data_IF_147832719837
#
_entry.id   IF_147832719837
#
_cell.length_a   1.000
_cell.length_b   1.000
_cell.length_c   1.000
_cell.angle_alpha   90.00
_cell.angle_beta   90.00
_cell.angle_gamma   90.00
#
_symmetry.space_group_name_H-M   'P 1'
#
loop_
_entity.id
_entity.type
_entity.pdbx_description
1 polymer ?
#
# COMPACT_ATOMS: atom_id res chain seq x y z
N UNK A 1 -27.87 -10.56 -15.10
CA UNK A 1 -27.98 -9.09 -14.18
C UNK A 1 -27.62 -8.33 -12.78
N UNK A 2 -28.48 -9.64 -11.73
CA UNK A 2 -28.41 -9.59 -10.64
C UNK A 2 -27.23 -9.94 -10.01
N UNK A 3 -26.38 -10.87 -10.28
CA UNK A 3 -24.96 -10.86 -10.13
C UNK A 3 -23.93 -9.40 -10.22
N UNK A 4 -24.13 -8.56 -11.70
CA UNK A 4 -23.22 -7.17 -12.43
C UNK A 4 -23.79 -6.44 -11.21
N UNK A 5 -25.51 -6.13 -10.88
CA UNK A 5 -25.33 -5.59 -9.92
C UNK A 5 -25.18 -5.44 -8.48
N UNK A 6 -24.80 -6.77 -7.92
CA UNK A 6 -24.34 -6.64 -6.23
C UNK A 6 -22.76 -6.14 -6.42
N UNK A 7 -22.12 -6.79 -7.80
CA UNK A 7 -20.36 -6.68 -7.89
C UNK A 7 -20.28 -5.36 -7.56
N UNK A 8 -21.31 -4.12 -8.49
CA UNK A 8 -21.33 -2.94 -8.86
C UNK A 8 -21.55 -2.28 -7.71
N UNK A 9 -22.37 -2.38 -6.84
CA UNK A 9 -22.88 -2.35 -5.32
C UNK A 9 -21.72 -2.30 -4.06
N UNK A 10 -21.00 -3.40 -4.59
CA UNK A 10 -19.88 -4.16 -3.77
C UNK A 10 -18.67 -2.78 -3.47
N UNK A 11 -18.25 -2.19 -4.68
CA UNK A 11 -17.65 -1.55 -4.91
C UNK A 11 -18.32 0.13 -4.74
N UNK A 12 -19.40 0.41 -5.29
CA UNK A 12 -20.05 1.61 -4.59
C UNK A 12 -19.34 1.72 -3.19
N UNK A 13 -19.85 0.75 -2.01
CA UNK A 13 -19.78 0.70 -0.85
C UNK A 13 -18.73 1.10 -0.28
N UNK A 14 -17.10 0.68 -1.49
CA UNK A 14 -15.92 0.95 -0.95
C UNK A 14 -15.88 2.31 -0.90
N UNK A 15 -16.29 2.77 -2.03
CA UNK A 15 -15.84 3.90 -2.71
C UNK A 15 -16.34 4.77 -1.35
N UNK A 16 -17.71 4.62 -1.57
CA UNK A 16 -18.63 5.66 -0.19
C UNK A 16 -17.50 5.19 1.03
N UNK A 17 -17.55 4.34 1.54
CA UNK A 17 -16.47 4.01 2.80
C UNK A 17 -15.35 4.61 2.94
N UNK A 18 -14.44 5.00 1.32
CA UNK A 18 -13.06 5.63 1.68
C UNK A 18 -13.83 7.51 1.38
N UNK A 19 -15.16 7.94 0.99
CA UNK A 19 -15.47 9.13 1.00
C UNK A 19 -15.64 9.52 2.77
N UNK A 20 -16.27 8.72 3.24
CA UNK A 20 -16.84 9.02 4.68
C UNK A 20 -15.52 8.77 5.37
N UNK A 21 -14.45 8.18 5.45
CA UNK A 21 -13.03 8.14 5.75
C UNK A 21 -12.50 9.78 6.01
N UNK A 22 -12.84 10.58 5.00
CA UNK A 22 -12.49 11.63 4.51
C UNK A 22 -13.58 12.69 5.10
N UNK A 23 -14.43 12.16 5.66
CA UNK A 23 -15.74 12.98 6.23
C UNK A 23 -15.25 13.10 7.90
N UNK A 24 -15.09 12.14 7.85
CA UNK A 24 -14.58 11.30 9.67
C UNK A 24 -12.78 11.76 9.98
N UNK A 25 -12.04 12.41 9.36
CA UNK A 25 -11.11 12.85 9.16
C UNK A 25 -11.19 14.38 9.40
N UNK A 26 -12.03 15.29 8.74
CA UNK A 26 -12.37 16.13 8.41
C UNK A 26 -13.18 16.44 9.99
N UNK A 27 -13.85 16.18 10.73
CA UNK A 27 -14.60 16.12 11.59
C UNK A 27 -13.71 15.98 12.94
N UNK A 28 -13.05 15.19 13.01
CA UNK A 28 -11.92 14.71 14.37
C UNK A 28 -10.92 15.68 14.12
N UNK A 29 -10.55 16.07 13.29
CA UNK A 29 -9.58 17.05 13.28
C UNK A 29 -9.73 18.61 14.17
N UNK A 30 -11.01 18.35 14.52
CA UNK A 30 -11.35 19.48 16.11
C UNK A 30 -10.92 19.44 17.14
N UNK A 31 -10.67 17.98 17.32
CA UNK A 31 -10.86 17.43 18.72
C UNK A 31 -9.67 16.90 19.85
N UNK A 32 -8.73 16.60 19.17
CA UNK A 32 -7.52 16.34 20.08
C UNK A 32 -6.37 15.82 19.82
N UNK A 33 -4.93 16.56 20.14
CA UNK A 33 -3.76 15.88 19.81
C UNK A 33 -2.96 14.78 20.51
N UNK A 34 -4.16 14.48 21.50
CA UNK A 34 -3.63 12.75 22.17
C UNK A 34 -4.02 11.76 21.38
N UNK A 35 -5.23 11.91 20.41
CA UNK A 35 -6.31 11.05 19.70
C UNK A 35 -5.12 10.47 17.79
N UNK A 36 -4.35 11.57 17.66
CA UNK A 36 -3.38 11.52 16.87
C UNK A 36 -2.10 10.23 16.95
N UNK A 37 -1.76 10.48 18.14
CA UNK A 37 -0.77 9.68 18.70
C UNK A 37 -1.05 8.56 19.42
N UNK A 38 -2.44 8.29 19.79
CA UNK A 38 -2.99 6.66 20.03
C UNK A 38 -3.56 6.12 18.56
N UNK A 39 -4.25 7.17 17.80
CA UNK A 39 -4.18 6.56 16.59
C UNK A 39 -2.87 5.68 15.90
N UNK A 40 -2.07 6.73 15.34
CA UNK A 40 -0.81 5.65 14.91
C UNK A 40 0.01 4.97 15.90
N UNK A 41 -0.16 5.04 17.46
CA UNK A 41 -0.02 3.70 17.46
C UNK A 41 -0.60 2.50 17.51
N UNK A 42 -1.96 2.31 17.33
CA UNK A 42 -3.11 1.31 17.17
C UNK A 42 -2.63 0.98 15.82
N UNK A 43 -2.43 1.93 14.80
CA UNK A 43 -2.26 1.51 13.73
C UNK A 43 -1.30 0.73 13.62
N UNK A 44 0.13 1.48 13.94
CA UNK A 44 1.29 0.52 13.89
C UNK A 44 1.22 -0.72 14.98
N UNK A 45 0.51 -1.14 16.01
CA UNK A 45 0.37 -2.26 16.56
C UNK A 45 -0.15 -3.12 15.56
N UNK A 46 -1.14 -2.99 14.62
CA UNK A 46 -1.79 -3.73 13.70
C UNK A 46 -0.61 -4.19 12.70
N UNK A 47 -0.07 -3.34 12.60
CA UNK A 47 1.00 -3.73 11.46
C UNK A 47 2.18 -4.58 12.10
N UNK A 48 2.79 -4.54 13.40
CA UNK A 48 3.19 -5.19 13.84
C UNK A 48 2.80 -6.88 14.15
N UNK A 49 1.40 -7.11 14.54
CA UNK A 49 0.25 -7.95 14.96
C UNK A 49 0.37 -8.89 12.90
N UNK A 50 0.32 -7.99 12.24
CA UNK A 50 -0.01 -8.76 10.84
C UNK A 50 1.50 -9.23 10.58
N UNK A 51 2.74 -8.51 10.80
CA UNK A 51 3.83 -9.09 10.81
C UNK A 51 3.86 -10.26 11.30
N UNK A 52 4.13 -10.96 12.77
CA UNK A 52 4.03 -11.85 13.73
C UNK A 52 2.89 -12.85 12.92
N UNK A 53 1.71 -12.47 12.36
CA UNK A 53 1.03 -13.77 11.94
C UNK A 53 1.19 -14.12 11.02
N UNK A 54 2.21 -13.40 9.83
CA UNK A 54 2.98 -14.00 8.90
C UNK A 54 4.11 -14.62 9.18
N UNK A 55 5.01 -14.84 10.26
CA UNK A 55 5.82 -15.41 10.57
C UNK A 55 4.82 -16.69 10.72
N UNK A 56 4.13 -16.82 12.10
CA UNK A 56 3.50 -18.08 12.73
C UNK A 56 2.86 -18.70 11.66
N UNK A 57 2.01 -17.90 10.62
CA UNK A 57 1.83 -18.66 9.80
C UNK A 57 2.99 -19.71 8.89
N UNK A 58 3.90 -18.88 8.68
CA UNK A 58 5.43 -19.39 7.88
C UNK A 58 5.55 -20.97 8.94
N UNK A 59 6.21 -20.40 10.19
CA UNK A 59 6.29 -21.11 11.19
C UNK A 59 5.50 -22.86 11.41
N UNK A 60 4.39 -22.41 11.42
CA UNK A 60 3.18 -23.59 11.63
C UNK A 60 3.08 -24.34 10.35
N UNK A 61 3.10 -23.95 9.35
CA UNK A 61 2.91 -24.70 7.83
C UNK A 61 4.07 -25.37 7.77
N UNK A 62 5.36 -24.85 7.70
CA UNK A 62 6.66 -25.87 7.31
C UNK A 62 6.60 -26.89 9.10
N UNK A 63 6.03 -26.14 10.02
CA UNK A 63 6.46 -27.71 10.88
C UNK A 63 5.19 -28.74 10.88
N UNK A 64 3.81 -28.40 10.50
CA UNK A 64 2.67 -29.20 10.66
C UNK A 64 2.65 -30.30 9.17
N UNK A 65 2.58 -29.03 8.20
CA UNK A 65 2.04 -29.36 6.86
C UNK A 65 0.55 -28.70 6.40
N UNK A 66 0.12 -28.38 7.45
CA UNK A 66 -1.15 -27.82 7.40
C UNK A 66 -1.16 -26.55 7.15
N UNK A 67 -2.42 -25.98 5.87
CA UNK A 67 -1.97 -25.08 5.31
C UNK A 67 -3.23 -24.29 6.58
N UNK A 68 -2.63 -23.13 6.83
CA UNK A 68 -3.75 -21.72 7.25
C UNK A 68 -3.43 -20.68 7.17
N UNK A 69 -4.82 -20.02 6.85
CA UNK A 69 -5.04 -18.45 6.40
C UNK A 69 -4.60 -18.27 4.41
N UNK A 70 -4.04 -17.32 4.04
CA UNK A 70 -3.84 -17.12 2.82
C UNK A 70 -2.57 -17.21 2.22
N UNK A 71 -2.27 -18.82 1.99
CA UNK A 71 -1.00 -19.32 1.35
C UNK A 71 -0.88 -19.29 0.22
N UNK A 72 0.00 -19.30 -0.49
CA UNK A 72 0.20 -20.03 -2.30
C UNK A 72 1.37 -19.75 -2.34
N UNK A 73 1.91 -21.45 -3.03
CA UNK A 73 3.05 -22.10 -3.94
C UNK A 73 3.25 -21.85 -5.67
N UNK A 74 3.89 -20.17 -5.70
CA UNK A 74 4.34 -19.27 -6.30
C UNK A 74 5.54 -20.13 -7.43
N UNK A 75 5.65 -21.43 -8.19
CA UNK A 75 6.83 -21.87 -8.48
C UNK A 75 7.79 -22.80 -7.76
N UNK A 76 9.14 -22.75 -8.68
CA UNK A 76 10.38 -23.75 -7.62
C UNK A 76 10.53 -23.56 -6.53
N UNK A 77 10.00 -23.77 -5.40
CA UNK A 77 10.17 -23.51 -3.98
C UNK A 77 10.09 -22.12 -3.81
N UNK A 78 9.24 -21.52 -4.06
CA UNK A 78 8.94 -19.86 -3.66
C UNK A 78 7.15 -19.85 -2.50
N UNK A 79 7.32 -20.15 -1.59
CA UNK A 79 6.23 -19.78 -0.75
C UNK A 79 5.35 -18.62 -0.32
N UNK A 80 4.56 -18.04 -0.59
CA UNK A 80 4.06 -17.06 0.07
C UNK A 80 3.15 -16.82 1.02
N UNK A 81 3.02 -16.08 2.02
CA UNK A 81 2.59 -16.15 3.25
C UNK A 81 2.38 -14.92 3.50
N UNK A 82 0.36 -14.83 3.35
CA UNK A 82 -0.05 -13.40 3.74
C UNK A 82 -0.66 -13.29 5.20
N UNK A 83 -0.81 -13.82 6.16
CA UNK A 83 -1.74 -14.20 7.15
C UNK A 83 -2.68 -14.04 7.26
N UNK A 84 -3.94 -13.56 7.91
CA UNK A 84 -5.68 -13.46 7.72
C UNK A 84 -5.99 -12.28 6.35
N UNK A 85 -4.29 -11.30 5.84
CA UNK A 85 -4.83 -10.68 4.74
C UNK A 85 -5.20 -11.74 3.23
N UNK A 86 -6.46 -11.41 2.48
CA UNK A 86 -6.67 -11.75 1.53
C UNK A 86 -6.27 -11.55 -0.26
N UNK A 87 -5.29 -11.01 0.31
CA UNK A 87 -4.32 -10.23 -1.03
C UNK A 87 -2.40 -10.33 -0.43
N UNK A 88 -1.52 -10.67 -1.15
CA UNK A 88 -0.31 -10.52 -0.96
C UNK A 88 0.38 -9.60 -1.30
N UNK A 89 -0.47 -9.01 -2.30
CA UNK A 89 0.38 -7.77 -2.75
C UNK A 89 -0.50 -6.36 -1.66
N UNK A 90 -1.56 -6.59 -1.05
CA UNK A 90 -2.23 -5.43 -0.42
C UNK A 90 -1.38 -5.70 0.96
N UNK A 91 -1.07 -7.60 1.83
CA UNK A 91 -0.13 -7.29 3.11
C UNK A 91 1.35 -7.09 2.95
N UNK A 92 1.79 -7.29 1.69
CA UNK A 92 3.10 -6.45 1.47
C UNK A 92 3.51 -5.11 1.72
N UNK A 93 2.03 -4.34 0.91
CA UNK A 93 2.01 -2.93 0.98
C UNK A 93 1.84 -2.39 2.92
N UNK A 94 0.90 -3.17 3.13
CA UNK A 94 0.48 -2.55 4.41
C UNK A 94 1.50 -2.79 5.19
N UNK A 95 2.40 -4.26 5.48
CA UNK A 95 4.12 -4.31 6.07
C UNK A 95 5.18 -2.92 5.57
N UNK A 96 4.90 -2.64 4.58
CA UNK A 96 6.12 -1.25 3.88
C UNK A 96 5.48 0.18 4.38
N UNK A 97 4.18 0.17 4.99
CA UNK A 97 3.54 1.37 5.41
C UNK A 97 4.26 1.39 6.73
N UNK A 98 4.06 0.00 7.66
CA UNK A 98 4.50 0.03 8.71
C UNK A 98 6.10 0.20 8.87
N UNK A 99 7.16 -0.19 8.06
CA UNK A 99 8.43 0.42 7.92
C UNK A 99 8.20 1.54 7.72
N UNK A 100 7.71 2.35 6.93
CA UNK A 100 7.86 3.94 6.60
C UNK A 100 7.46 4.63 8.10
N UNK A 101 6.04 4.43 8.84
CA UNK A 101 5.98 4.83 9.60
C UNK A 101 7.08 4.74 10.83
N UNK A 102 7.88 3.42 10.81
CA UNK A 102 9.19 4.09 11.81
C UNK A 102 9.89 4.19 11.49
N UNK A 103 10.14 4.19 10.25
CA UNK A 103 11.36 5.66 9.66
C UNK A 103 11.50 6.97 10.04
N UNK A 104 9.90 7.55 9.59
CA UNK A 104 9.34 8.67 9.80
C UNK A 104 9.67 8.98 11.35
N UNK A 105 8.88 8.19 12.23
CA UNK A 105 9.17 8.62 13.65
C UNK A 105 10.33 8.34 14.33
N UNK A 106 10.92 7.28 14.65
CA UNK A 106 12.35 6.75 14.99
C UNK A 106 13.60 6.81 14.58
N UNK A 107 13.75 7.31 13.05
CA UNK A 107 15.11 7.47 12.60
C UNK A 107 16.40 8.45 13.29
N UNK A 108 15.68 9.54 13.60
CA UNK A 108 16.21 10.28 14.67
C UNK A 108 16.24 10.05 16.08
N UNK A 109 15.82 9.37 16.60
CA UNK A 109 15.85 9.06 17.76
C UNK A 109 17.22 8.75 18.02
N UNK A 110 17.61 8.63 19.53
CA UNK A 110 19.18 8.66 20.32
C UNK A 110 19.11 7.03 20.78
N UNK A 111 20.50 6.58 21.04
CA UNK A 111 20.46 5.45 22.28
C UNK A 111 19.54 4.34 21.69
N UNK A 112 19.09 3.36 22.63
CA UNK A 112 18.48 2.25 22.88
C UNK A 112 17.08 2.46 22.24
N UNK A 113 16.32 3.40 21.83
CA UNK A 113 15.13 3.56 20.80
C UNK A 113 16.05 3.77 19.37
N UNK A 114 16.62 3.99 19.04
CA UNK A 114 17.32 3.92 17.59
C UNK A 114 17.93 1.86 17.07
N UNK A 115 18.11 1.45 18.53
CA UNK A 115 18.33 0.14 18.47
C UNK A 115 17.06 -0.34 18.22
N UNK A 116 16.24 -0.06 18.95
CA UNK A 116 14.63 -0.38 18.82
C UNK A 116 14.32 -0.81 17.04
N UNK A 117 14.20 0.46 17.13
CA UNK A 117 14.10 0.94 15.44
C UNK A 117 14.28 0.29 14.48
N UNK A 118 16.04 -0.51 14.62
CA UNK A 118 16.42 -1.26 13.83
C UNK A 118 16.27 -2.77 13.97
N UNK A 119 15.66 -3.05 15.15
CA UNK A 119 15.24 -4.06 15.44
C UNK A 119 13.45 -4.65 14.71
N UNK A 120 12.84 -3.65 14.63
CA UNK A 120 11.38 -3.17 14.37
C UNK A 120 11.60 -3.50 12.82
N UNK A 121 11.91 -2.64 11.99
CA UNK A 121 12.36 -2.29 10.94
C UNK A 121 13.20 -3.87 10.28
N UNK A 122 14.12 -4.72 10.77
CA UNK A 122 14.56 -5.60 10.17
C UNK A 122 13.19 -6.81 10.44
N UNK A 123 12.58 -6.55 11.78
CA UNK A 123 11.50 -7.95 11.50
C UNK A 123 10.13 -7.50 10.30
N UNK A 124 9.69 -6.18 10.09
CA UNK A 124 9.34 -5.76 9.33
C UNK A 124 9.50 -6.20 8.05
N UNK A 125 10.10 -5.72 7.65
CA UNK A 125 11.51 -6.04 5.82
C UNK A 125 11.47 -7.80 6.11
N UNK A 126 11.75 -8.72 7.05
CA UNK A 126 11.92 -10.26 7.00
C UNK A 126 10.34 -10.77 6.45
N UNK A 127 8.86 -9.80 7.31
CA UNK A 127 7.65 -10.19 7.06
C UNK A 127 7.46 -9.82 5.85
N UNK A 128 7.66 -8.49 5.35
CA UNK A 128 7.76 -8.42 3.97
C UNK A 128 7.97 -9.81 2.95
N UNK A 129 9.32 -9.82 2.92
CA UNK A 129 10.39 -10.88 2.25
C UNK A 129 9.34 -12.67 2.57
N UNK A 130 9.22 -12.96 3.56
CA UNK A 130 8.28 -13.75 3.63
C UNK A 130 6.75 -13.82 3.10
N UNK A 131 6.02 -12.64 3.17
CA UNK A 131 4.76 -12.34 2.28
C UNK A 131 4.78 -12.79 0.73
N UNK A 132 6.26 -11.83 -0.09
CA UNK A 132 7.05 -12.36 -1.15
C UNK A 132 6.39 -11.81 -2.34
N UNK A 133 5.42 -10.47 -1.87
CA UNK A 133 4.93 -9.82 -2.82
C UNK A 133 6.08 -8.18 -2.92
N UNK A 134 6.15 -7.92 -4.16
CA UNK A 134 6.98 -7.10 -5.05
C UNK A 134 6.40 -5.50 -4.40
N UNK A 135 5.43 -5.76 -4.43
CA UNK A 135 4.64 -4.29 -4.39
C UNK A 135 5.16 -3.95 -2.99
N UNK A 136 5.23 -3.97 -1.62
CA UNK A 136 5.02 -3.74 -0.97
C UNK A 136 7.00 -2.66 -1.25
N UNK A 137 7.66 -3.53 -1.60
CA UNK A 137 9.12 -3.09 -1.41
C UNK A 137 9.56 -2.06 -2.81
N UNK A 138 8.50 -2.21 -3.60
CA UNK A 138 8.68 -1.27 -4.95
C UNK A 138 8.49 0.26 -4.09
N UNK A 139 7.23 0.25 -3.67
CA UNK A 139 6.67 1.10 -3.39
C UNK A 139 7.31 1.94 -2.05
N UNK A 140 7.98 1.32 -0.92
CA UNK A 140 8.22 1.65 0.01
C UNK A 140 10.24 2.07 -0.87
N UNK A 141 10.74 1.74 -1.55
CA UNK A 141 12.02 1.79 -2.31
C UNK A 141 11.73 3.43 -3.18
N UNK A 142 10.83 3.22 -3.88
CA UNK A 142 10.54 4.50 -4.54
C UNK A 142 9.62 5.78 -3.77
N UNK A 143 9.57 5.18 -2.16
CA UNK A 143 8.74 6.90 -1.65
C UNK A 143 9.68 7.07 -0.75
N UNK A 144 11.02 6.27 -0.38
CA UNK A 144 12.06 6.71 0.62
C UNK A 144 13.15 7.50 -0.42
N UNK A 145 13.25 6.85 -1.80
CA UNK A 145 13.92 7.53 -2.89
C UNK A 145 13.48 9.43 -2.62
N UNK A 146 11.83 9.18 -3.65
CA UNK A 146 11.19 10.80 -2.96
C UNK A 146 11.73 11.15 -1.85
N UNK A 147 11.42 10.68 -0.69
CA UNK A 147 11.60 11.33 0.33
C UNK A 147 13.06 11.89 0.54
N UNK A 148 14.28 11.56 0.25
CA UNK A 148 15.21 11.65 0.65
C UNK A 148 15.61 12.54 -0.43
N UNK A 149 14.90 12.63 -1.74
CA UNK A 149 15.50 13.64 -2.85
C UNK A 149 14.48 15.17 -2.32
N UNK A 150 13.61 14.83 -1.70
CA UNK A 150 12.78 15.88 -1.64
C UNK A 150 12.75 16.75 -0.01
N UNK A 151 13.95 16.00 0.39
CA UNK A 151 14.13 16.47 2.14
C UNK A 151 15.65 16.84 2.22
N UNK A 152 16.45 16.20 1.23
CA UNK A 152 18.28 16.72 0.65
C UNK A 152 18.83 17.57 2.44
N UNK A 153 18.23 18.57 2.29
CA UNK A 153 18.76 19.19 3.22
C UNK A 153 18.57 19.01 5.20
N UNK A 154 17.72 18.06 5.44
CA UNK A 154 17.17 17.76 6.28
C UNK A 154 17.90 16.52 7.09
N UNK A 155 18.87 16.05 6.01
CA UNK A 155 19.10 14.50 6.00
C UNK A 155 19.95 14.34 7.22
N UNK A 156 19.93 13.47 8.36
CA UNK A 156 21.26 13.21 9.82
C UNK A 156 21.48 12.23 9.64
N UNK A 157 23.05 12.30 10.10
CA UNK A 157 23.43 10.67 10.13
C UNK A 157 22.76 9.38 10.00
N UNK A 158 21.90 9.05 10.91
CA UNK A 158 20.78 8.18 11.12
C UNK A 158 20.16 7.47 9.34
N UNK A 159 19.71 8.66 8.90
CA UNK A 159 18.73 8.84 7.81
C UNK A 159 20.41 8.32 6.75
N UNK A 160 21.43 8.41 6.52
CA UNK A 160 22.53 8.15 5.31
C UNK A 160 22.50 6.76 5.76
N UNK A 161 22.85 6.43 7.34
CA UNK A 161 23.39 4.54 7.75
C UNK A 161 22.44 4.13 6.70
N UNK A 162 20.61 4.55 7.04
CA UNK A 162 19.80 3.70 6.39
C UNK A 162 19.70 3.63 4.80
N UNK A 163 20.30 4.57 4.39
CA UNK A 163 20.03 5.26 3.08
C UNK A 163 21.35 3.64 2.07
N UNK A 164 22.41 3.81 3.12
CA UNK A 164 23.83 3.24 2.68
C UNK A 164 23.09 1.71 2.87
N UNK A 165 22.63 1.71 4.33
CA UNK A 165 21.73 -0.07 4.98
C UNK A 165 21.09 -0.82 3.71
N UNK A 166 20.21 0.46 3.05
CA UNK A 166 19.46 -0.18 2.38
C UNK A 166 19.59 0.25 0.43
N UNK A 167 21.08 0.25 0.13
CA UNK A 167 21.52 0.11 -0.66
C UNK A 167 22.39 -0.78 -0.73
N UNK A 168 23.01 -1.75 0.39
CA UNK A 168 24.09 -2.60 0.03
C UNK A 168 23.09 -3.80 0.33
N UNK A 169 22.14 -3.72 1.02
CA UNK A 169 20.78 -5.04 1.15
C UNK A 169 19.93 -5.01 0.02
N UNK A 170 20.40 -4.51 -0.80
CA UNK A 170 19.07 -4.36 -2.12
C UNK A 170 19.43 -5.47 -3.16
N UNK A 171 20.86 -5.61 -3.62
CA UNK A 171 20.97 -6.56 -4.13
C UNK A 171 20.72 -8.14 -3.53
N UNK A 172 21.44 -8.29 -2.03
CA UNK A 172 20.62 -9.50 -1.24
C UNK A 172 19.07 -9.98 -1.37
N UNK A 173 18.12 -8.77 -1.63
CA UNK A 173 16.90 -9.27 -1.21
C UNK A 173 16.16 -8.91 -2.62
N UNK A 174 17.12 -8.37 -3.87
CA UNK A 174 16.61 -8.71 -5.24
C UNK A 174 16.97 -10.51 -5.43
N UNK A 175 18.40 -10.56 -5.13
CA UNK A 175 18.85 -12.28 -5.29
C UNK A 175 17.73 -13.25 -4.72
N UNK A 176 17.00 -12.54 -2.98
CA UNK A 176 16.12 -13.58 -2.28
C UNK A 176 14.55 -13.66 -2.86
N UNK A 177 14.08 -12.13 -4.20
CA UNK A 177 12.96 -12.22 -4.68
C UNK A 177 13.03 -13.08 -6.24
N UNK A 178 14.70 -13.14 -6.13
CA UNK A 178 14.74 -14.20 -7.68
C UNK A 178 14.68 -15.67 -7.34
N UNK A 179 14.66 -16.20 -6.18
CA UNK A 179 15.09 -17.27 -6.11
C UNK A 179 13.72 -18.00 -5.75
N UNK A 180 13.83 -19.18 -6.47
CA UNK A 180 12.78 -19.86 -7.24
C UNK A 180 11.75 -19.53 -8.08
N UNK A 181 12.22 -18.53 -9.17
CA UNK A 181 11.90 -18.00 -10.29
C UNK A 181 12.83 -18.44 -11.27
N UNK A 182 12.75 -19.67 -11.57
CA UNK A 182 13.63 -20.23 -12.90
C UNK A 182 12.89 -19.58 -14.43
N UNK A 183 14.14 -18.95 -14.74
CA UNK A 183 13.65 -18.79 -16.27
C UNK A 183 12.96 -16.94 -16.42
N UNK A 184 12.08 -16.53 -15.16
CA UNK A 184 11.67 -15.31 -14.96
C UNK A 184 13.18 -14.20 -15.35
N UNK A 185 13.31 -13.13 -15.79
CA UNK A 185 13.67 -11.59 -15.59
C UNK A 185 13.16 -11.01 -14.22
N UNK A 186 14.29 -10.08 -13.88
CA UNK A 186 13.80 -9.52 -12.84
C UNK A 186 12.39 -8.22 -13.71
N UNK A 187 13.10 -7.93 -14.27
CA UNK A 187 11.86 -6.98 -15.93
C UNK A 187 10.55 -8.07 -15.93
N UNK A 188 10.36 -9.42 -15.50
CA UNK A 188 8.87 -9.97 -15.72
C UNK A 188 7.90 -9.65 -14.96
N UNK A 189 7.36 -9.00 -16.02
CA UNK A 189 5.91 -8.76 -15.54
C UNK A 189 5.13 -9.41 -14.77
N UNK A 190 5.16 -10.75 -14.96
CA UNK A 190 4.18 -11.76 -14.54
C UNK A 190 3.00 -11.50 -14.87
N UNK A 191 3.17 -11.43 -16.29
CA UNK A 191 1.90 -11.67 -17.60
C UNK A 191 1.27 -9.76 -17.10
N UNK A 192 1.53 -9.14 -16.17
CA UNK A 192 0.88 -7.94 -15.90
C UNK A 192 1.14 -6.75 -17.48
N UNK A 193 2.12 -7.09 -17.92
CA UNK A 193 2.38 -6.03 -18.90
C UNK A 193 0.78 -6.68 -20.28
N UNK A 194 1.17 -7.57 -20.60
CA UNK A 194 -0.11 -8.32 -21.33
C UNK A 194 -1.58 -8.10 -21.40
N UNK A 195 -1.44 -7.96 -19.54
CA UNK A 195 -2.93 -8.17 -19.12
C UNK A 195 -3.24 -6.15 -19.27
N UNK A 196 -2.11 -5.15 -18.98
CA UNK A 196 -2.29 -3.58 -19.48
C UNK A 196 -2.88 -3.70 -20.57
N UNK A 197 -1.99 -4.07 -21.19
CA UNK A 197 -2.22 -3.71 -23.20
C UNK A 197 -3.73 -3.98 -23.76
N UNK A 198 -3.65 -5.62 -23.17
CA UNK A 198 -5.60 -6.22 -23.54
C UNK A 198 -5.84 -5.10 -22.76
N UNK A 199 -6.10 -4.63 -21.70
CA UNK A 199 -7.18 -3.87 -21.08
C UNK A 199 -7.07 -2.41 -21.38
N UNK A 200 -6.39 -2.00 -22.51
CA UNK A 200 -5.88 -0.93 -23.17
C UNK A 200 -6.54 -0.81 -24.56
N UNK A 201 -6.49 -2.08 -25.13
CA UNK A 201 -7.40 -2.38 -26.43
C UNK A 201 -8.68 -2.10 -25.91
N UNK A 202 -9.10 -2.91 -24.98
CA UNK A 202 -10.78 -3.13 -24.68
C UNK A 202 -11.25 -1.61 -24.15
N UNK A 203 -10.33 -0.66 -23.78
CA UNK A 203 -10.69 0.64 -23.29
C UNK A 203 -11.23 1.47 -24.31
N UNK A 204 -10.34 0.78 -26.07
CA UNK A 204 -10.91 1.94 -26.90
C UNK A 204 -12.30 2.13 -27.04
N UNK A 205 -13.23 0.64 -27.07
CA UNK A 205 -14.74 0.34 -27.51
C UNK A 205 -15.66 1.39 -27.13
N UNK A 206 -14.89 1.28 -25.52
CA UNK A 206 -16.25 2.40 -24.32
C UNK A 206 -15.18 3.31 -23.94
N UNK A 207 -14.16 4.30 -24.66
CA UNK A 207 -13.56 5.35 -23.92
C UNK A 207 -14.18 6.31 -23.28
N UNK A 208 -15.25 6.53 -23.30
CA UNK A 208 -16.16 7.87 -22.57
C UNK A 208 -16.34 7.32 -21.00
N UNK A 209 -17.46 6.26 -21.17
CA UNK A 209 -17.98 5.71 -19.80
C UNK A 209 -17.49 4.31 -19.42
N UNK A 210 -16.81 4.00 -19.97
CA UNK A 210 -16.48 2.85 -20.02
C UNK A 210 -17.50 1.75 -19.46
N UNK A 211 -16.84 0.43 -19.09
CA UNK A 211 -17.98 -1.09 -19.15
C UNK A 211 -18.91 -1.34 -17.62
N UNK A 212 -18.26 -0.02 -16.63
CA UNK A 212 -19.17 -0.32 -15.16
C UNK A 212 -18.56 -0.39 -14.36
N UNK A 213 -18.90 -0.45 -13.34
CA UNK A 213 -18.15 -0.92 -12.25
C UNK A 213 -18.43 -1.91 -11.71
N UNK A 214 -17.55 -2.69 -10.54
CA UNK A 214 -17.52 -4.03 -10.09
C UNK A 214 -16.18 -4.61 -10.79
N UNK A 215 -15.41 -5.68 -10.43
CA UNK A 215 -14.46 -6.09 -10.27
C UNK A 215 -14.50 -7.47 -11.29
N UNK A 216 -15.22 -7.92 -10.80
CA UNK A 216 -16.05 -9.61 -11.58
C UNK A 216 -16.65 -9.23 -13.18
N UNK A 217 -16.72 -8.11 -13.10
CA UNK A 217 -17.94 -7.44 -14.06
C UNK A 217 -17.34 -7.31 -15.65
N UNK A 218 -15.71 -6.33 -15.36
CA UNK A 218 -14.88 -6.85 -16.09
C UNK A 218 -14.28 -7.95 -16.80
N UNK A 219 -14.09 -9.26 -15.84
CA UNK A 219 -13.89 -10.87 -16.42
C UNK A 219 -15.02 -11.12 -17.43
N UNK A 220 -16.10 -10.84 -16.67
CA UNK A 220 -17.37 -11.39 -17.33
C UNK A 220 -17.50 -10.83 -18.56
N UNK A 221 -17.49 -9.39 -18.96
CA UNK A 221 -17.70 -8.92 -20.18
C UNK A 221 -16.28 -8.84 -20.97
N UNK A 222 -15.31 -8.91 -20.99
CA UNK A 222 -14.30 -9.09 -21.55
C UNK A 222 -13.29 -10.27 -21.62
N UNK A 223 -13.42 -10.84 -20.76
CA UNK A 223 -12.76 -12.54 -20.51
C UNK A 223 -11.22 -11.64 -19.93
N UNK A 224 -10.65 -10.54 -19.63
CA UNK A 224 -10.13 -10.03 -19.05
C UNK A 224 -9.67 -9.92 -18.21
N UNK A 225 -8.27 -11.01 -17.13
CA UNK A 225 -8.42 -10.44 -15.76
C UNK A 225 -8.27 -8.90 -15.08
N UNK A 226 -8.89 -8.58 -14.16
CA UNK A 226 -8.58 -7.04 -13.83
C UNK A 226 -7.14 -6.37 -13.46
N UNK A 227 -6.94 -5.54 -14.42
CA UNK A 227 -5.74 -4.77 -14.56
C UNK A 227 -5.28 -4.64 -12.81
N UNK A 228 -4.06 -5.26 -12.72
CA UNK A 228 -3.50 -4.93 -11.14
C UNK A 228 -2.64 -3.45 -11.34
N UNK A 229 -3.59 -2.71 -11.67
CA UNK A 229 -3.28 -0.98 -11.49
C UNK A 229 -4.68 -0.02 -11.34
N UNK A 230 -4.69 0.22 -10.67
CA UNK A 230 -6.16 1.20 -9.84
C UNK A 230 -6.22 2.25 -11.23
N UNK A 231 -5.29 2.79 -11.82
CA UNK A 231 -5.67 3.90 -12.34
C UNK A 231 -6.58 3.15 -13.93
N UNK A 232 -6.10 1.86 -14.45
CA UNK A 232 -6.49 0.98 -15.52
C UNK A 232 -7.67 0.52 -15.52
N UNK A 233 -7.16 0.01 -14.42
CA UNK A 233 -8.74 -0.24 -14.19
C UNK A 233 -10.35 0.75 -13.78
N UNK A 234 -9.71 1.58 -13.42
CA UNK A 234 -10.82 2.93 -13.00
C UNK A 234 -11.25 3.67 -14.24
N UNK A 235 -10.37 3.28 -15.22
CA UNK A 235 -10.42 3.93 -16.49
C UNK A 235 -11.36 2.86 -17.69
N UNK A 236 -11.03 1.68 -17.34
CA UNK A 236 -11.81 0.48 -18.40
C UNK A 236 -13.25 0.75 -17.29
N UNK A 237 -13.54 1.00 -16.15
CA UNK A 237 -14.52 0.42 -15.26
C UNK A 237 -15.57 2.27 -15.84
N UNK A 238 -14.81 3.11 -15.97
CA UNK A 238 -15.98 4.44 -16.15
C UNK A 238 -15.45 5.49 -17.08
N UNK A 239 -14.17 4.64 -17.53
CA UNK A 239 -14.06 5.96 -19.14
C UNK A 239 -13.29 6.88 -18.87
N UNK A 240 -12.62 7.86 -19.07
CA UNK A 240 -12.43 8.86 -19.16
C UNK A 240 -13.03 10.26 -18.36
N UNK A 241 -14.48 9.77 -18.74
CA UNK A 241 -15.16 10.71 -18.18
C UNK A 241 -15.11 10.84 -16.54
N UNK A 242 -15.70 9.89 -16.23
CA UNK A 242 -15.54 9.04 -14.66
C UNK A 242 -14.12 8.89 -14.08
N UNK A 243 -13.45 8.62 -14.56
CA UNK A 243 -12.11 8.90 -13.94
C UNK A 243 -11.50 10.17 -14.18
N UNK A 244 -11.55 10.97 -14.43
CA UNK A 244 -11.27 12.67 -14.47
C UNK A 244 -12.13 12.88 -13.08
N UNK A 245 -13.11 12.53 -12.83
CA UNK A 245 -14.20 13.41 -12.09
C UNK A 245 -13.31 12.62 -10.60
N UNK A 246 -13.07 11.22 -11.01
CA UNK A 246 -12.63 10.31 -9.29
C UNK A 246 -10.94 10.81 -9.26
N UNK A 247 -10.17 11.41 -9.94
CA UNK A 247 -9.18 11.65 -10.07
C UNK A 247 -8.97 13.40 -9.44
N UNK A 248 -9.77 13.97 -10.13
CA UNK A 248 -9.43 15.21 -9.70
C UNK A 248 -10.01 16.04 -8.33
N UNK A 249 -11.20 14.79 -7.73
CA UNK A 249 -11.88 14.90 -6.56
C UNK A 249 -10.95 14.47 -5.62
N UNK A 250 -9.84 13.19 -6.09
CA UNK A 250 -8.86 12.70 -4.81
C UNK A 250 -7.69 13.51 -4.97
N UNK A 251 -7.40 14.06 -5.88
CA UNK A 251 -5.98 14.72 -5.52
C UNK A 251 -6.21 16.30 -5.71
N UNK A 252 -7.74 16.67 -5.90
CA UNK A 252 -7.67 17.96 -4.74
C UNK A 252 -8.11 17.91 -3.46
N UNK A 253 -8.42 16.62 -3.23
CA UNK A 253 -9.03 16.92 -1.72
C UNK A 253 -7.43 16.28 -0.81
N UNK A 254 -6.80 15.39 -1.57
CA UNK A 254 -5.32 14.80 -1.12
C UNK A 254 -4.55 16.21 -1.22
N UNK A 255 -4.24 16.85 -1.65
CA UNK A 255 -3.24 17.51 -2.17
C UNK A 255 -3.13 18.42 -0.72
N UNK A 256 -4.33 19.48 -0.78
CA UNK A 256 -4.75 20.05 0.56
C UNK A 256 -4.38 19.62 1.85
N UNK A 257 -5.37 18.74 1.64
CA UNK A 257 -4.85 18.17 3.18
C UNK A 257 -3.36 17.27 3.39
N UNK A 258 -2.71 16.67 2.49
CA UNK A 258 -1.59 16.00 2.52
C UNK A 258 -0.23 16.90 2.61
N UNK A 259 -0.66 18.42 2.16
CA UNK A 259 0.45 19.22 2.21
C UNK A 259 0.40 20.32 3.97
N UNK A 260 -0.64 19.68 4.70
CA UNK A 260 -0.79 20.22 5.62
C UNK A 260 -0.12 19.08 7.01
N UNK A 261 -0.33 17.75 6.54
CA UNK A 261 -0.06 17.00 7.61
C UNK A 261 1.78 16.47 7.82
N UNK A 262 2.52 17.20 6.93
CA UNK A 262 3.87 17.28 7.21
C UNK A 262 4.77 15.47 6.79
N UNK A 263 5.26 15.04 7.75
CA UNK A 263 6.05 13.70 7.56
C UNK A 263 5.21 12.34 6.78
N UNK A 264 3.40 12.29 7.56
CA UNK A 264 2.85 11.44 7.43
C UNK A 264 2.33 11.42 5.33
N UNK A 265 2.23 12.55 5.27
CA UNK A 265 1.93 12.64 3.48
C UNK A 265 2.82 11.58 2.74
N UNK A 266 4.00 10.88 3.26
CA UNK A 266 5.27 9.99 2.95
C UNK A 266 4.00 8.66 2.76
N UNK A 267 3.68 8.43 3.66
CA UNK A 267 2.82 7.06 3.72
C UNK A 267 1.55 6.89 2.62
N UNK A 268 0.76 8.36 2.57
CA UNK A 268 0.03 8.35 1.61
C UNK A 268 0.45 8.18 -0.18
N UNK A 269 1.76 9.19 -0.41
CA UNK A 269 2.02 8.69 -1.30
C UNK A 269 3.11 7.21 -1.53
N UNK A 270 3.44 6.61 -0.87
CA UNK A 270 3.54 5.21 -1.06
C UNK A 270 2.13 4.19 -0.98
N UNK A 271 1.00 4.28 -0.67
CA UNK A 271 -0.03 3.92 -1.24
C UNK A 271 -0.51 4.47 -2.65
N UNK A 272 -0.19 5.29 -3.05
CA UNK A 272 -0.43 5.56 -4.50
C UNK A 272 0.23 5.08 -4.94
N UNK A 273 1.79 5.08 -4.95
CA UNK A 273 2.67 4.64 -5.58
C UNK A 273 2.21 3.06 -5.91
N UNK A 274 2.11 2.48 -4.51
CA UNK A 274 1.41 1.03 -4.28
C UNK A 274 0.44 0.59 -5.35
N UNK A 275 -0.65 1.81 -5.53
CA UNK A 275 -1.77 1.29 -6.18
C UNK A 275 -1.66 1.24 -8.27
N UNK A 276 -0.45 1.91 -8.20
CA UNK A 276 0.28 1.63 -9.81
C UNK A 276 0.10 -0.24 -9.67
N UNK A 277 0.29 -1.21 -8.62
CA UNK A 277 0.86 -2.21 -8.58
C UNK A 277 -0.47 -3.35 -8.26
N UNK A 278 -1.84 -2.26 -7.87
CA UNK A 278 -2.47 -3.26 -7.06
C UNK A 278 -3.90 -3.11 -7.74
N UNK A 279 -5.03 -3.76 -7.97
CA UNK A 279 -6.21 -3.32 -8.39
C UNK A 279 -6.95 -3.15 -7.11
N UNK A 280 -8.36 -1.96 -7.32
CA UNK A 280 -9.09 -1.58 -5.94
C UNK A 280 -8.53 -1.00 -5.05
N UNK A 281 -7.16 -0.60 -4.90
CA UNK A 281 -6.71 0.42 -3.92
C UNK A 281 -8.04 0.35 -2.51
N UNK A 282 -9.13 1.21 -3.41
CA UNK A 282 -9.93 1.83 -2.23
C UNK A 282 -10.54 0.83 -1.73
N UNK A 283 -10.37 -0.25 -1.92
CA UNK A 283 -10.83 -1.36 -1.41
C UNK A 283 -10.45 -1.47 0.29
N UNK A 284 -9.06 -0.86 0.36
CA UNK A 284 -7.98 -1.53 1.86
C UNK A 284 -8.31 -0.61 2.37
N UNK A 285 -8.69 -1.74 3.56
CA UNK A 285 -9.17 -1.04 5.26
C UNK A 285 -8.05 0.06 5.76
N UNK A 286 -6.98 -0.30 5.49
CA UNK A 286 -5.28 0.54 5.85
C UNK A 286 -5.58 1.61 5.36
N UNK A 287 -5.69 1.79 4.23
CA UNK A 287 -5.95 3.34 3.63
C UNK A 287 -7.20 3.99 4.01
N UNK A 288 -8.19 3.86 4.42
CA UNK A 288 -8.92 4.60 5.29
C UNK A 288 -8.46 5.24 6.65
N UNK A 289 -7.65 3.86 7.64
CA UNK A 289 -7.17 4.69 8.66
C UNK A 289 -5.68 5.53 8.33
N UNK A 290 -4.89 5.42 7.12
CA UNK A 290 -3.88 6.37 7.09
C UNK A 290 -4.31 7.84 6.93
N UNK A 291 -5.47 7.98 5.93
CA UNK A 291 -5.81 8.84 5.05
C UNK A 291 -6.28 9.55 6.85
N UNK A 292 -7.62 8.96 7.35
CA UNK A 292 -8.07 9.65 8.64
C UNK A 292 -7.01 9.86 9.64
N UNK A 293 -5.85 8.99 9.83
CA UNK A 293 -4.93 9.58 10.32
C UNK A 293 -3.80 10.91 10.09
N UNK A 294 -4.00 10.81 8.95
CA UNK A 294 -2.76 11.94 7.90
C UNK A 294 -3.98 13.49 8.38
N UNK A 295 -5.41 13.47 8.02
CA UNK A 295 -5.69 14.40 8.43
C UNK A 295 -6.06 14.97 9.82
N UNK A 296 -6.12 13.81 10.60
CA UNK A 296 -5.82 14.51 12.10
C UNK A 296 -4.61 15.68 12.30
N UNK A 297 -3.76 14.56 11.58
CA UNK A 297 -2.18 14.74 12.28
C UNK A 297 -2.18 16.36 11.46
N UNK A 298 -2.41 16.83 10.29
CA UNK A 298 -2.34 17.93 9.91
C UNK A 298 -2.96 19.13 10.68
N UNK A 299 -4.08 19.18 11.78
CA UNK A 299 -4.99 20.05 12.24
C UNK A 299 -3.50 20.48 13.41
N UNK A 300 -3.20 19.45 13.87
CA UNK A 300 -2.33 19.84 15.31
C UNK A 300 -1.34 20.72 14.86
N UNK A 301 -0.47 20.95 13.65
CA UNK A 301 0.18 21.89 12.80
C UNK A 301 -0.01 23.71 12.58
N UNK A 302 -1.68 23.58 12.08
CA UNK A 302 -1.82 24.43 12.21
C UNK A 302 -2.23 25.50 13.39
N UNK A 303 -2.61 24.90 14.38
CA UNK A 303 -2.83 24.88 16.11
C UNK A 303 -1.39 25.66 16.53
N UNK A 304 -0.47 25.04 16.28
CA UNK A 304 1.09 25.76 16.92
C UNK A 304 1.58 26.46 15.84
N UNK A 305 0.77 26.78 14.91
CA UNK A 305 1.41 27.93 14.15
C UNK A 305 0.61 29.63 14.68
N UNK A 306 -0.44 29.15 15.04
CA UNK A 306 -1.40 30.12 15.31
C UNK A 306 -1.57 30.83 17.16
N UNK A 307 -0.71 29.98 18.17
CA UNK A 307 -0.46 29.60 19.29
C UNK A 307 1.36 30.12 19.22
#
# INVERSE_FOLDING_TARGET
FLPFLIDALKQLMTISLFICSFLIGKRFKMYSKNLTMIGWNFYFIGVVSMAFQVYLQRVYILSTGVIIGHYAEMGLNRIAYAGLMGDFSFAGLYLATGCLYAFLKYVDLKNWKLLFFIIIEVFLLGAILCVSARTGLVSLFVTMTLYYLFNINRISVPHLLVLIGGIITTPYILVMLMAGRSGQSLLDSSGRLENYMSSLNAFSDKYLIGYGLGLNNLYTLLGVAVPHNFFIQYLLQTGIIGTLIILSGFFKFTYEELKKSGCYKWLFLMIVVGAMFIPDIVSSRFLYAIVVLCMISASERTIKKES
#
